data_IF_497558863693
#
_entry.id   IF_497558863693
#
_cell.length_a   1.000
_cell.length_b   1.000
_cell.length_c   1.000
_cell.angle_alpha   90.00
_cell.angle_beta   90.00
_cell.angle_gamma   90.00
#
_symmetry.space_group_name_H-M   'P 1'
#
loop_
_entity.id
_entity.type
_entity.pdbx_description
1 polymer ?
#
# COMPACT_ATOMS: atom_id res chain seq x y z
N UNK A 1 -13.81 -4.33 -10.08
CA UNK A 1 -12.78 -4.14 -9.35
C UNK A 1 -11.60 -3.32 -10.19
N UNK A 2 -11.15 -2.31 -10.30
CA UNK A 2 -9.99 -2.02 -11.20
C UNK A 2 -9.04 -1.23 -10.85
N UNK A 3 -7.68 -1.57 -11.17
CA UNK A 3 -6.67 -0.30 -10.80
C UNK A 3 -6.14 0.33 -11.99
N UNK A 4 -5.12 1.16 -12.08
CA UNK A 4 -4.20 1.73 -12.72
C UNK A 4 -2.86 1.32 -13.10
N UNK A 5 -2.46 0.73 -13.91
CA UNK A 5 -0.73 0.44 -14.04
C UNK A 5 0.09 1.59 -14.84
N UNK A 6 0.67 2.06 -14.13
CA UNK A 6 1.36 3.38 -14.38
C UNK A 6 2.42 2.95 -14.91
N UNK A 7 3.62 4.22 -15.94
CA UNK A 7 4.34 4.25 -16.21
C UNK A 7 5.52 4.18 -15.33
N UNK A 8 6.20 3.22 -15.58
CA UNK A 8 7.54 2.78 -15.09
C UNK A 8 7.42 1.75 -13.92
N UNK A 9 6.05 1.16 -14.03
CA UNK A 9 5.98 -0.28 -13.09
C UNK A 9 6.55 -1.33 -13.86
N UNK A 10 6.47 -1.34 -15.18
CA UNK A 10 7.05 -3.07 -16.37
C UNK A 10 6.49 -3.83 -15.95
N UNK A 11 5.27 -3.84 -16.21
CA UNK A 11 4.26 -5.08 -15.59
C UNK A 11 4.21 -6.28 -17.20
N UNK A 12 5.01 -5.91 -18.24
CA UNK A 12 5.04 -6.90 -19.09
C UNK A 12 4.84 -8.27 -18.94
N UNK A 13 5.39 -8.75 -17.61
CA UNK A 13 5.25 -10.19 -17.80
C UNK A 13 3.85 -10.65 -17.05
N UNK A 14 3.36 -9.34 -16.07
CA UNK A 14 1.61 -9.34 -15.98
C UNK A 14 0.69 -9.50 -17.01
N UNK A 15 1.14 -8.38 -18.00
CA UNK A 15 0.33 -8.63 -19.11
C UNK A 15 0.29 -9.46 -19.92
N UNK A 16 1.38 -10.02 -20.14
CA UNK A 16 1.49 -11.22 -20.91
C UNK A 16 0.87 -12.34 -20.03
N UNK A 17 1.06 -12.56 -19.38
CA UNK A 17 0.45 -13.97 -18.62
C UNK A 17 -1.24 -14.10 -18.60
N UNK A 18 -1.90 -12.75 -18.41
CA UNK A 18 -3.04 -12.49 -18.35
C UNK A 18 -4.09 -12.22 -19.86
N UNK A 19 -2.81 -12.08 -20.76
CA UNK A 19 -3.31 -12.32 -22.90
C UNK A 19 -3.18 -13.76 -22.51
N UNK A 20 -2.46 -14.63 -22.15
CA UNK A 20 -2.86 -15.96 -22.25
C UNK A 20 -3.98 -17.03 -20.89
N UNK A 21 -3.81 -16.57 -19.80
CA UNK A 21 -4.66 -16.84 -18.82
C UNK A 21 -5.35 -15.76 -18.05
N UNK A 22 -6.37 -15.64 -17.83
CA UNK A 22 -7.09 -14.38 -17.14
C UNK A 22 -7.52 -14.73 -15.83
N UNK A 23 -6.95 -15.88 -14.89
CA UNK A 23 -7.31 -15.92 -13.86
C UNK A 23 -6.21 -15.65 -13.05
N UNK A 24 -6.23 -14.67 -11.75
CA UNK A 24 -5.25 -13.89 -10.99
C UNK A 24 -6.01 -13.41 -9.54
N UNK A 25 -5.40 -13.20 -8.81
CA UNK A 25 -5.50 -12.82 -7.22
C UNK A 25 -4.75 -11.60 -6.94
N UNK A 26 -5.55 -10.76 -6.02
CA UNK A 26 -5.17 -9.78 -5.42
C UNK A 26 -4.92 -10.25 -4.02
N UNK A 27 -3.66 -9.64 -2.99
CA UNK A 27 -3.39 -9.90 -2.45
C UNK A 27 -3.18 -8.53 -1.90
N UNK A 28 -3.96 -8.33 -0.85
CA UNK A 28 -4.04 -6.89 -0.48
C UNK A 28 -3.59 -7.23 1.51
N UNK A 29 -2.80 -6.45 1.72
CA UNK A 29 -2.37 -6.30 2.93
C UNK A 29 -2.23 -5.04 3.77
N UNK A 30 -2.72 -5.35 4.83
CA UNK A 30 -2.74 -4.76 6.02
C UNK A 30 -1.62 -5.06 7.20
N UNK A 31 -0.64 -4.29 7.37
CA UNK A 31 0.57 -4.52 7.92
C UNK A 31 0.34 -3.58 9.11
N UNK A 32 -0.86 -2.99 9.36
CA UNK A 32 -0.79 -1.86 10.88
C UNK A 32 -2.28 -3.35 11.40
N UNK A 33 -3.02 -3.43 11.07
CA UNK A 33 -4.04 -4.22 11.32
C UNK A 33 -3.86 -5.55 11.51
N UNK A 34 -3.10 -5.88 11.09
CA UNK A 34 -2.22 -7.42 10.30
C UNK A 34 -3.71 -8.32 10.36
N UNK A 35 -4.51 -7.61 9.07
CA UNK A 35 -5.32 -8.51 8.46
C UNK A 35 -4.49 -8.80 6.46
N UNK A 36 -4.98 -10.11 6.12
CA UNK A 36 -4.95 -9.79 4.58
C UNK A 36 -6.12 -10.39 4.07
N UNK A 37 -6.43 -9.69 2.26
CA UNK A 37 -7.46 -10.02 2.02
C UNK A 37 -7.17 -10.91 0.68
N UNK A 38 -6.94 -12.07 0.59
CA UNK A 38 -6.76 -12.58 -1.17
C UNK A 38 -8.41 -12.52 -1.90
N UNK A 39 -8.57 -12.27 -2.54
CA UNK A 39 -9.54 -11.67 -4.35
C UNK A 39 -8.94 -12.53 -5.12
N UNK A 40 -10.10 -13.94 -5.14
CA UNK A 40 -9.37 -14.41 -6.48
C UNK A 40 -10.68 -13.67 -7.65
N UNK A 41 -10.29 -14.44 -8.88
CA UNK A 41 -11.17 -14.31 -10.16
C UNK A 41 -10.82 -13.95 -10.94
N UNK A 42 -11.09 -13.06 -12.36
CA UNK A 42 -10.17 -13.05 -13.92
C UNK A 42 -9.77 -11.43 -13.54
N UNK A 43 -8.60 -11.16 -14.71
CA UNK A 43 -8.30 -10.47 -14.88
C UNK A 43 -8.19 -9.98 -16.28
N UNK A 44 -8.15 -8.60 -17.07
CA UNK A 44 -8.56 -8.15 -18.12
C UNK A 44 -7.54 -6.86 -18.25
N UNK A 45 -6.59 -6.60 -19.52
CA UNK A 45 -5.86 -5.10 -19.16
C UNK A 45 -7.05 -4.66 -20.62
N UNK A 46 -6.96 -3.28 -20.66
CA UNK A 46 -7.55 -2.20 -21.09
C UNK A 46 -6.74 -1.17 -21.24
N UNK A 47 -6.56 -0.87 -22.70
CA UNK A 47 -5.41 0.42 -23.27
C UNK A 47 -6.47 1.41 -23.33
N UNK A 48 -7.18 0.99 -24.49
CA UNK A 48 -8.22 1.85 -25.22
C UNK A 48 -9.63 2.36 -25.22
N UNK A 49 -9.79 2.54 -23.46
CA UNK A 49 -10.82 2.98 -23.06
C UNK A 49 -10.12 4.95 -21.91
N UNK A 50 -10.39 5.64 -22.99
CA UNK A 50 -9.70 6.90 -22.18
C UNK A 50 -10.53 7.38 -20.77
N UNK A 51 -11.70 6.70 -21.30
CA UNK A 51 -12.92 7.37 -19.81
C UNK A 51 -11.89 6.78 -18.66
N UNK A 52 -12.14 5.43 -18.72
CA UNK A 52 -11.61 4.23 -17.75
C UNK A 52 -10.24 4.93 -17.22
N UNK A 53 -9.58 5.42 -18.29
CA UNK A 53 -8.36 5.45 -17.63
C UNK A 53 -8.24 6.93 -16.84
N UNK A 54 -8.75 7.97 -17.18
CA UNK A 54 -8.73 8.79 -16.74
C UNK A 54 -9.60 8.59 -14.99
N UNK A 55 -10.97 8.05 -14.92
CA UNK A 55 -11.23 7.32 -13.89
C UNK A 55 -10.12 7.13 -12.86
N UNK A 56 -9.33 6.57 -13.51
CA UNK A 56 -7.97 5.53 -12.34
C UNK A 56 -7.18 6.54 -12.09
N UNK A 57 -6.97 7.94 -12.36
CA UNK A 57 -5.97 8.70 -12.61
C UNK A 57 -6.11 9.13 -10.56
N UNK A 58 -4.87 9.44 -10.34
CA UNK A 58 -4.60 10.16 -8.80
C UNK A 58 -4.56 11.56 -8.98
N UNK A 59 -5.35 12.38 -8.18
CA UNK A 59 -4.95 13.55 -8.34
C UNK A 59 -3.43 14.38 -7.99
N UNK A 60 -3.15 13.83 -6.83
CA UNK A 60 -1.87 14.23 -6.63
C UNK A 60 -0.98 13.33 -6.69
N UNK A 61 -0.91 12.28 -7.74
CA UNK A 61 0.15 11.40 -8.41
C UNK A 61 0.41 11.73 -9.80
N UNK A 62 1.48 12.53 -10.06
CA UNK A 62 1.63 12.57 -11.24
C UNK A 62 2.50 11.69 -12.28
N UNK A 63 1.90 10.62 -11.94
CA UNK A 63 1.85 9.27 -13.16
C UNK A 63 1.17 9.26 -14.25
N UNK A 64 1.59 9.39 -15.66
CA UNK A 64 0.73 8.90 -16.58
C UNK A 64 0.02 7.11 -16.76
N UNK A 65 -1.23 6.86 -16.65
CA UNK A 65 -1.89 5.53 -16.59
C UNK A 65 -1.61 5.14 -17.81
N UNK A 66 -0.78 3.77 -17.93
CA UNK A 66 -0.73 3.46 -19.18
C UNK A 66 -1.64 2.26 -19.87
N UNK A 67 -2.26 1.90 -18.54
CA UNK A 67 -3.25 0.55 -18.90
C UNK A 67 -3.96 0.50 -17.80
N UNK A 68 -5.36 -0.40 -18.04
CA UNK A 68 -6.09 -0.41 -16.92
C UNK A 68 -6.27 -1.95 -16.70
N UNK A 69 -6.11 -2.74 -15.49
CA UNK A 69 -6.68 -3.91 -14.79
C UNK A 69 -7.99 -3.70 -14.11
N UNK A 70 -8.59 -4.31 -14.99
CA UNK A 70 -10.06 -4.86 -14.24
C UNK A 70 -10.24 -6.36 -14.00
N UNK A 71 -10.59 -6.36 -12.82
CA UNK A 71 -10.69 -7.53 -11.97
C UNK A 71 -12.02 -7.68 -11.39
N UNK A 72 -12.90 -8.73 -12.58
CA UNK A 72 -13.64 -9.65 -12.20
C UNK A 72 -13.81 -10.59 -10.88
N UNK A 73 -14.53 -10.60 -9.69
CA UNK A 73 -14.56 -11.10 -8.56
C UNK A 73 -15.03 -12.21 -8.61
N UNK A 74 -14.51 -13.01 -8.34
CA UNK A 74 -15.38 -14.95 -8.27
C UNK A 74 -15.25 -14.79 -6.44
N UNK A 75 -14.19 -14.76 -5.43
CA UNK A 75 -14.45 -15.33 -4.39
C UNK A 75 -13.30 -13.93 -3.70
N UNK A 76 -13.78 -14.17 -2.56
CA UNK A 76 -12.48 -13.54 -1.64
C UNK A 76 -12.10 -13.66 0.38
N UNK A 77 -11.28 -14.00 0.66
CA UNK A 77 -11.28 -14.78 1.72
C UNK A 77 -10.29 -13.87 2.65
N UNK A 78 -10.32 -13.39 4.16
CA UNK A 78 -9.88 -12.93 4.47
C UNK A 78 -8.91 -13.74 6.48
N UNK A 79 -7.51 -14.61 6.12
CA UNK A 79 -7.21 -14.92 7.07
C UNK A 79 -6.76 -14.74 7.70
N UNK A 80 -6.56 -15.79 8.78
CA UNK A 80 -6.00 -15.37 10.04
C UNK A 80 -4.52 -14.81 10.00
N UNK A 81 -4.48 -13.72 11.31
CA UNK A 81 -4.00 -12.59 11.74
C UNK A 81 -2.14 -13.64 12.33
N UNK A 82 -1.98 -14.45 12.61
CA UNK A 82 -1.00 -15.39 13.14
C UNK A 82 -0.30 -15.04 11.45
N UNK A 83 1.22 -14.91 12.45
CA UNK A 83 2.46 -14.92 11.51
C UNK A 83 2.31 -13.08 10.58
N UNK A 84 1.68 -12.32 10.87
CA UNK A 84 1.45 -10.90 10.04
C UNK A 84 2.44 -10.26 10.95
N UNK A 85 3.49 -9.80 10.77
CA UNK A 85 4.36 -8.87 11.86
C UNK A 85 3.65 -7.75 11.76
N UNK A 86 3.33 -6.54 12.31
CA UNK A 86 3.35 -5.73 12.49
C UNK A 86 4.23 -4.74 11.59
N UNK A 87 3.79 -3.66 10.64
CA UNK A 87 4.68 -2.97 10.25
C UNK A 87 3.71 -1.37 10.23
N UNK A 88 4.38 -0.19 10.82
CA UNK A 88 3.83 0.84 10.90
C UNK A 88 4.63 1.31 9.80
N UNK A 89 3.88 2.57 9.62
CA UNK A 89 4.17 3.61 8.33
C UNK A 89 5.47 4.76 9.29
N UNK A 90 6.25 4.78 8.87
CA UNK A 90 7.93 5.84 9.12
C UNK A 90 7.12 6.62 9.94
N UNK A 91 6.37 7.68 9.24
CA UNK A 91 5.73 9.08 9.54
C UNK A 91 4.96 8.95 11.44
N UNK A 92 4.54 7.82 11.80
CA UNK A 92 3.73 7.41 12.61
C UNK A 92 4.99 6.92 13.66
N UNK A 93 5.85 6.40 13.12
CA UNK A 93 7.30 6.16 14.15
C UNK A 93 7.56 7.48 14.61
N UNK A 94 8.41 8.57 13.62
CA UNK A 94 8.96 9.52 14.00
C UNK A 94 8.19 10.52 14.46
N UNK A 95 6.51 10.56 14.39
CA UNK A 95 5.83 11.55 15.53
C UNK A 95 6.06 11.40 16.81
N UNK A 96 5.81 9.99 16.66
CA UNK A 96 5.96 9.74 18.17
C UNK A 96 7.12 9.71 18.88
N UNK A 97 8.79 9.56 18.14
CA UNK A 97 9.90 9.87 18.63
C UNK A 97 10.24 10.87 18.60
N UNK A 98 9.92 12.28 17.88
CA UNK A 98 9.75 13.69 17.89
C UNK A 98 9.85 14.18 19.58
N UNK A 99 7.61 13.93 19.39
CA UNK A 99 7.38 13.94 20.83
C UNK A 99 8.15 13.36 21.73
N UNK A 100 8.66 12.02 21.99
CA UNK A 100 9.54 11.48 23.26
C UNK A 100 10.76 12.72 23.40
N UNK A 101 11.69 12.91 22.53
CA UNK A 101 12.77 13.90 22.28
C UNK A 101 12.26 15.16 22.99
N UNK A 102 11.51 15.55 22.58
CA UNK A 102 11.07 17.16 23.03
C UNK A 102 10.77 16.65 24.72
N UNK A 103 9.70 16.19 25.13
CA UNK A 103 9.41 15.70 26.46
C UNK A 103 11.02 15.70 27.03
N UNK A 104 12.04 14.86 26.82
CA UNK A 104 13.28 14.52 27.17
C UNK A 104 14.17 15.83 27.03
N UNK A 105 14.27 16.82 26.56
CA UNK A 105 14.57 17.76 26.18
C UNK A 105 14.49 19.06 27.67
N UNK A 106 13.04 18.99 27.65
CA UNK A 106 12.29 19.43 28.63
C UNK A 106 12.87 18.83 30.28
N UNK A 107 12.46 17.86 30.26
CA UNK A 107 13.11 16.87 31.43
C UNK A 107 14.74 17.87 31.85
N UNK A 108 15.36 17.22 30.93
CA UNK A 108 17.10 17.49 31.00
C UNK A 108 17.69 18.95 31.81
N UNK A 109 16.35 19.68 30.93
CA UNK A 109 16.66 21.37 31.42
C UNK A 109 16.56 21.34 32.80
N UNK A 110 15.10 21.05 32.95
CA UNK A 110 14.55 21.13 34.79
C UNK A 110 15.01 19.76 35.55
N UNK A 111 16.20 19.14 35.31
CA UNK A 111 17.07 18.48 36.19
C UNK A 111 18.45 18.89 35.90
N UNK A 112 18.84 19.49 37.32
CA UNK A 112 20.63 20.38 36.75
C UNK A 112 21.62 19.22 37.09
N UNK A 113 21.12 17.66 37.06
CA UNK A 113 22.13 16.52 37.57
C UNK A 113 21.85 16.45 39.41
N UNK A 114 22.89 15.51 39.82
CA UNK A 114 22.66 15.74 41.57
C UNK A 114 24.01 16.37 41.47
N UNK A 115 23.38 17.84 42.81
CA UNK A 115 24.71 18.65 43.27
C UNK A 115 25.79 17.91 43.78
N UNK A 116 27.07 18.19 42.92
CA UNK A 116 28.56 17.70 43.31
C UNK A 116 28.59 18.38 44.86
N UNK A 117 28.90 17.16 46.13
CA UNK A 117 29.12 17.43 47.39
C UNK A 117 30.47 18.58 47.87
#
# INVERSE_FOLDING_TARGET
LGFADFSGNRQYISVGNLSENPQAFLFLMDYVNRRRVKIWGTARVVEDDPELLTQLQTPDYPATVERAILFSVETWDMNCPQHIHPRIPQEDVMTLLNSLRDENTTLKKKWPGPRQA
#
